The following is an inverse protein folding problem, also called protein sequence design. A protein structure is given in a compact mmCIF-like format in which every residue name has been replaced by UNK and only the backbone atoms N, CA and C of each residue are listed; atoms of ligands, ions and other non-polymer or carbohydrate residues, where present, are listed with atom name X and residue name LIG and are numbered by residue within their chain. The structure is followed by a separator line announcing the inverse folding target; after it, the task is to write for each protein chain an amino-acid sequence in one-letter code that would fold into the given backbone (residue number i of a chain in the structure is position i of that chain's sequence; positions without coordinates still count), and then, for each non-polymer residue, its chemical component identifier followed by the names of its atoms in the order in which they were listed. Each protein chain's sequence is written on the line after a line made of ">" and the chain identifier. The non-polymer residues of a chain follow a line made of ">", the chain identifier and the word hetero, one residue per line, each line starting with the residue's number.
data_IF_475486775327
#
_entry.id   IF_475486775327
#
_cell.length_a   1.000
_cell.length_b   1.000
_cell.length_c   1.000
_cell.angle_alpha   90.00
_cell.angle_beta   90.00
_cell.angle_gamma   90.00
#
_symmetry.space_group_name_H-M   'P 1'
#
loop_
_entity.id
_entity.type
_entity.pdbx_description
1 polymer ?
#
# COMPACT_ATOMS: atom_id res chain seq x y z
N UNK A 1 39.53 14.21 -1.40
CA UNK A 1 38.60 14.16 -2.26
C UNK A 1 38.02 15.31 -3.18
N UNK A 2 38.22 15.61 -4.08
CA UNK A 2 37.77 16.89 -5.04
C UNK A 2 36.64 16.23 -5.71
N UNK A 3 35.14 16.58 -5.14
CA UNK A 3 33.88 16.62 -5.80
C UNK A 3 34.24 16.84 -7.19
N UNK A 4 33.98 15.42 -8.14
CA UNK A 4 33.95 16.01 -9.83
C UNK A 4 32.80 16.28 -10.38
N UNK A 5 32.13 16.85 -10.10
CA UNK A 5 30.54 17.93 -10.41
C UNK A 5 30.29 17.18 -11.87
N UNK A 6 31.91 17.05 -12.74
CA UNK A 6 30.80 17.19 -14.76
C UNK A 6 30.65 15.70 -14.35
N UNK A 7 31.36 14.86 -13.76
CA UNK A 7 31.41 13.18 -13.67
C UNK A 7 29.92 12.98 -13.56
N UNK A 8 29.83 13.39 -12.27
CA UNK A 8 28.06 13.28 -11.66
C UNK A 8 26.88 13.37 -12.71
N UNK A 9 27.38 14.79 -12.95
CA UNK A 9 26.03 15.19 -13.76
C UNK A 9 26.34 14.55 -15.32
N UNK A 10 27.14 13.96 -16.17
CA UNK A 10 27.01 13.15 -16.68
C UNK A 10 26.55 11.80 -16.90
N UNK A 11 26.66 11.24 -15.51
CA UNK A 11 26.52 9.99 -15.24
C UNK A 11 24.79 9.73 -15.05
N UNK A 12 24.13 10.69 -13.99
CA UNK A 12 22.89 11.22 -13.90
C UNK A 12 22.32 11.04 -15.06
N UNK A 13 23.09 11.99 -16.57
CA UNK A 13 22.23 12.22 -17.25
C UNK A 13 21.95 10.89 -18.21
N UNK A 14 23.03 9.62 -18.34
CA UNK A 14 22.98 8.88 -18.62
C UNK A 14 22.02 7.70 -18.13
N UNK A 15 22.02 7.80 -17.04
CA UNK A 15 21.10 7.41 -16.05
C UNK A 15 19.19 7.53 -16.48
N UNK A 16 19.78 8.72 -15.84
CA UNK A 16 17.80 9.41 -16.86
C UNK A 16 17.45 9.22 -17.79
N UNK A 17 18.37 9.29 -19.12
CA UNK A 17 17.98 8.20 -20.22
C UNK A 17 17.80 7.22 -20.71
N UNK A 18 18.80 6.06 -19.91
CA UNK A 18 18.28 4.70 -19.79
C UNK A 18 17.19 4.52 -19.07
N UNK A 19 16.52 5.11 -17.63
CA UNK A 19 15.09 4.53 -17.78
C UNK A 19 14.05 5.11 -18.47
N UNK A 20 14.40 6.78 -18.87
CA UNK A 20 13.33 7.33 -20.17
C UNK A 20 13.20 6.01 -21.71
N UNK A 21 14.44 5.60 -22.12
CA UNK A 21 14.47 4.54 -23.18
C UNK A 21 13.58 3.58 -22.82
N UNK A 22 13.47 2.68 -21.32
CA UNK A 22 13.14 1.46 -20.81
C UNK A 22 11.65 1.82 -20.95
N UNK A 23 11.26 3.03 -20.13
CA UNK A 23 9.57 2.99 -20.17
C UNK A 23 9.19 3.19 -21.27
N UNK A 24 9.73 4.43 -22.24
CA UNK A 24 9.04 4.40 -23.29
C UNK A 24 8.85 2.57 -24.42
N UNK A 25 9.93 2.04 -24.67
CA UNK A 25 10.12 0.94 -24.87
C UNK A 25 8.60 -0.19 -24.31
N UNK A 26 8.75 0.10 -23.09
CA UNK A 26 7.79 -0.66 -21.95
C UNK A 26 6.35 -0.03 -22.32
N UNK A 27 6.27 1.34 -22.69
CA UNK A 27 5.06 1.75 -23.32
C UNK A 27 4.50 2.05 -24.28
N UNK A 28 5.31 1.04 -25.52
CA UNK A 28 4.90 0.88 -27.15
C UNK A 28 4.46 -0.91 -26.67
N UNK A 29 4.99 -1.59 -26.05
CA UNK A 29 4.56 -2.90 -25.76
C UNK A 29 3.43 -3.20 -24.86
N UNK A 30 2.99 -1.66 -24.50
CA UNK A 30 1.12 -1.75 -23.96
C UNK A 30 0.59 -1.88 -25.22
N UNK A 31 -0.63 -2.66 -25.29
CA UNK A 31 -1.94 -2.84 -25.63
C UNK A 31 -2.66 -1.83 -25.60
N UNK A 32 -3.83 -1.24 -26.52
CA UNK A 32 -4.35 0.15 -26.45
C UNK A 32 -5.04 0.77 -25.18
N UNK A 33 -5.80 -0.24 -24.59
CA UNK A 33 -6.14 -0.43 -23.26
C UNK A 33 -5.12 -0.37 -22.26
N UNK A 34 -4.00 -0.84 -22.18
CA UNK A 34 -3.34 -0.36 -21.25
C UNK A 34 -2.41 0.92 -21.54
N UNK A 35 -2.12 1.40 -22.64
CA UNK A 35 -1.63 3.02 -23.00
C UNK A 35 -2.64 3.71 -22.71
N UNK A 36 -4.34 3.20 -22.99
CA UNK A 36 -5.61 4.52 -22.24
C UNK A 36 -5.36 4.58 -21.03
N UNK A 37 -5.18 3.15 -19.96
CA UNK A 37 -4.78 3.25 -18.77
C UNK A 37 -3.51 4.24 -17.95
N UNK A 38 -2.89 3.91 -18.75
CA UNK A 38 -1.34 5.11 -18.54
C UNK A 38 -1.68 6.51 -19.14
N UNK A 39 -2.66 7.02 -19.59
CA UNK A 39 -3.25 8.22 -19.86
C UNK A 39 -4.05 8.85 -18.88
N UNK A 40 -4.95 7.74 -18.61
CA UNK A 40 -6.23 8.04 -17.40
C UNK A 40 -5.77 8.12 -16.55
N UNK A 41 -4.73 7.54 -15.67
CA UNK A 41 -3.49 8.01 -14.68
C UNK A 41 -2.86 8.97 -14.99
N UNK A 42 -2.21 9.41 -16.31
CA UNK A 42 -1.99 10.72 -15.81
C UNK A 42 -2.79 11.80 -16.00
N UNK A 43 -3.51 12.00 -16.43
CA UNK A 43 -4.57 12.73 -16.59
C UNK A 43 -4.96 12.89 -15.02
N UNK A 44 -5.23 11.61 -14.43
CA UNK A 44 -5.72 11.86 -13.20
C UNK A 44 -4.82 12.56 -12.61
N UNK A 45 -3.09 12.28 -12.20
CA UNK A 45 -2.85 12.83 -11.42
C UNK A 45 -2.80 14.12 -11.63
N UNK A 46 -2.24 14.80 -13.03
CA UNK A 46 -2.44 16.50 -13.45
C UNK A 46 -3.57 17.24 -13.10
N UNK A 47 -4.96 16.44 -13.84
CA UNK A 47 -6.30 17.03 -12.61
C UNK A 47 -6.00 17.19 -11.05
N UNK A 48 -5.31 16.23 -9.83
CA UNK A 48 -5.26 16.13 -9.00
C UNK A 48 -4.45 17.62 -8.50
N UNK A 49 -3.17 17.51 -9.06
CA UNK A 49 -2.16 18.42 -8.86
C UNK A 49 -2.82 19.85 -9.41
N UNK A 50 -3.62 20.16 -10.45
CA UNK A 50 -4.50 21.14 -10.51
C UNK A 50 -5.31 21.48 -9.57
N UNK A 51 -6.42 20.54 -8.87
CA UNK A 51 -7.18 20.91 -7.94
C UNK A 51 -6.30 21.38 -6.87
N UNK A 52 -5.08 20.58 -6.30
CA UNK A 52 -4.60 20.98 -4.84
C UNK A 52 -3.36 22.69 -5.11
N UNK A 53 -3.53 23.09 -6.77
CA UNK A 53 -2.63 24.16 -6.61
C UNK A 53 -4.09 25.13 -7.10
N UNK A 54 -4.99 25.41 -7.40
CA UNK A 54 -6.19 26.06 -7.71
C UNK A 54 -6.92 26.40 -6.46
N UNK A 55 -7.09 25.01 -5.78
CA UNK A 55 -8.18 25.33 -4.19
C UNK A 55 -7.11 25.71 -3.36
N UNK A 56 -5.63 25.66 -3.51
CA UNK A 56 -5.05 25.64 -2.27
C UNK A 56 -5.26 24.65 -1.59
N UNK A 57 -3.55 23.63 -0.56
CA UNK A 57 -3.80 23.00 0.09
C UNK A 57 -4.20 23.52 1.16
N UNK A 58 -4.26 24.63 2.02
CA UNK A 58 -4.31 25.17 3.23
C UNK A 58 -6.67 25.31 3.21
N UNK A 59 -6.98 25.62 1.67
CA UNK A 59 -8.69 24.94 2.26
C UNK A 59 -9.15 23.52 2.18
N UNK A 60 -8.17 22.75 1.69
CA UNK A 60 -8.43 21.46 1.27
C UNK A 60 -8.30 20.71 3.13
N UNK A 61 -7.19 21.19 3.60
CA UNK A 61 -6.89 21.67 5.01
C UNK A 61 -8.05 21.58 5.93
N UNK A 62 -8.45 23.11 6.08
CA UNK A 62 -9.45 23.88 6.36
C UNK A 62 -10.44 23.00 6.21
N UNK A 63 -11.06 22.49 5.50
CA UNK A 63 -12.13 21.85 5.17
C UNK A 63 -12.15 20.50 5.58
N UNK A 64 -11.43 19.42 6.30
CA UNK A 64 -10.63 18.21 6.86
C UNK A 64 -10.43 19.09 7.91
N UNK A 65 -10.41 20.08 8.39
CA UNK A 65 -10.31 20.56 9.85
C UNK A 65 -12.07 20.38 10.56
N UNK A 66 -12.70 21.53 9.50
CA UNK A 66 -13.59 22.27 10.09
C UNK A 66 -14.91 20.61 10.01
N UNK A 67 -14.83 19.51 9.30
CA UNK A 67 -15.29 18.76 9.08
C UNK A 67 -15.15 17.83 10.39
N UNK A 68 -13.72 17.62 10.60
CA UNK A 68 -13.27 16.97 11.89
C UNK A 68 -14.02 17.54 13.72
N UNK A 69 -14.05 19.01 13.18
CA UNK A 69 -14.35 19.45 14.64
C UNK A 69 -16.15 18.87 14.51
N UNK A 70 -17.00 19.30 13.38
CA UNK A 70 -18.40 18.72 13.36
C UNK A 70 -18.41 17.74 13.73
N UNK A 71 -17.35 16.42 13.55
CA UNK A 71 -17.44 15.11 13.62
C UNK A 71 -17.49 15.27 15.94
N UNK A 72 -16.58 15.79 16.02
CA UNK A 72 -15.76 16.08 17.70
C UNK A 72 -16.94 16.45 18.20
N UNK A 73 -17.67 17.63 18.11
CA UNK A 73 -18.77 18.15 18.65
C UNK A 73 -20.44 17.45 18.53
N UNK A 74 -20.25 16.30 17.75
CA UNK A 74 -21.12 15.00 17.94
C UNK A 74 -21.11 13.75 18.75
N UNK A 75 -21.96 13.56 19.98
CA UNK A 75 -21.29 12.50 20.87
C UNK A 75 -20.92 11.29 20.43
N UNK A 76 -21.71 11.29 19.20
CA UNK A 76 -21.53 9.62 18.37
C UNK A 76 -20.34 10.00 17.57
N UNK A 77 -19.56 11.13 17.19
CA UNK A 77 -18.64 10.81 16.26
C UNK A 77 -17.78 9.74 15.76
N UNK A 78 -17.11 9.38 17.68
CA UNK A 78 -15.83 8.24 17.46
C UNK A 78 -16.60 6.98 17.24
N UNK A 79 -17.99 6.79 16.99
CA UNK A 79 -18.76 5.64 16.34
C UNK A 79 -19.10 5.78 14.89
N UNK A 80 -18.98 7.24 14.18
CA UNK A 80 -19.30 7.18 12.52
C UNK A 80 -17.88 7.49 12.30
N UNK A 81 -16.88 7.41 12.84
CA UNK A 81 -15.39 7.64 12.32
C UNK A 81 -14.83 6.10 12.26
N UNK A 82 -15.71 5.22 13.01
CA UNK A 82 -14.83 3.93 13.52
C UNK A 82 -15.88 2.98 12.47
N UNK A 83 -16.88 3.78 12.43
CA UNK A 83 -17.66 2.79 11.01
C UNK A 83 -17.31 3.19 9.60
N UNK A 84 -16.52 4.35 9.35
CA UNK A 84 -16.36 5.00 8.39
C UNK A 84 -14.76 3.84 8.14
N UNK A 85 -13.56 3.78 9.33
CA UNK A 85 -12.49 3.03 8.74
C UNK A 85 -12.94 1.05 8.83
N UNK A 86 -13.66 1.10 9.12
CA UNK A 86 -14.21 -0.27 9.08
C UNK A 86 -14.76 -0.45 7.63
N UNK A 87 -15.94 0.42 7.07
CA UNK A 87 -16.38 0.54 5.60
C UNK A 87 -15.12 0.57 4.49
N UNK A 88 -13.98 1.37 4.97
CA UNK A 88 -12.91 1.78 3.81
C UNK A 88 -12.03 0.72 4.04
N UNK A 89 -11.81 -0.41 4.90
CA UNK A 89 -11.07 -1.32 4.96
C UNK A 89 -11.47 -2.19 3.97
N UNK A 90 -12.83 -1.95 3.20
CA UNK A 90 -13.06 -3.11 2.20
C UNK A 90 -12.68 -2.58 0.90
N UNK A 91 -11.57 -3.67 -0.10
CA UNK A 91 -11.82 -3.18 -1.24
C UNK A 91 -13.14 -3.13 -1.82
N UNK A 92 -13.57 -2.06 -3.01
CA UNK A 92 -11.88 -0.92 -3.60
C UNK A 92 -12.43 0.46 -2.89
N UNK A 93 -12.98 0.34 -1.57
CA UNK A 93 -12.98 1.53 -1.18
C UNK A 93 -11.98 2.01 -0.72
N UNK A 94 -11.79 3.92 -0.69
CA UNK A 94 -10.69 4.87 -0.76
C UNK A 94 -11.24 5.29 0.25
N UNK A 95 -10.20 6.24 1.42
CA UNK A 95 -10.41 6.99 2.24
C UNK A 95 -9.91 6.62 3.53
N UNK A 96 -9.45 5.42 3.53
CA UNK A 96 -9.11 4.94 4.90
C UNK A 96 -7.83 5.87 6.02
N UNK A 97 -7.17 6.44 5.25
CA UNK A 97 -5.92 7.31 5.42
C UNK A 97 -6.57 8.50 5.25
N UNK A 98 -7.68 9.28 4.96
CA UNK A 98 -8.15 10.81 5.21
C UNK A 98 -9.02 9.92 6.47
N UNK A 99 -9.32 9.37 6.85
CA UNK A 99 -10.44 8.90 7.85
C UNK A 99 -9.12 8.84 9.08
N UNK A 100 -8.23 8.24 9.07
CA UNK A 100 -6.90 8.30 9.92
C UNK A 100 -6.80 9.90 10.51
N UNK A 101 -6.29 10.33 9.13
CA UNK A 101 -6.46 12.18 9.52
C UNK A 101 -7.38 12.74 10.27
N UNK A 102 -8.24 12.75 9.85
CA UNK A 102 -9.55 13.01 10.24
C UNK A 102 -9.69 12.65 11.96
N UNK A 103 -9.51 11.56 12.16
CA UNK A 103 -9.06 11.23 14.00
C UNK A 103 -8.65 11.95 14.74
N UNK A 104 -7.09 12.13 14.17
CA UNK A 104 -6.31 12.70 14.28
C UNK A 104 -6.59 14.32 14.63
N UNK A 105 -7.02 14.74 13.56
CA UNK A 105 -7.91 16.43 13.63
C UNK A 105 -9.08 16.79 14.54
N UNK A 106 -10.06 15.68 14.83
CA UNK A 106 -10.55 15.50 15.96
C UNK A 106 -10.56 15.58 17.29
N UNK A 107 -9.65 14.14 17.24
CA UNK A 107 -9.74 13.40 18.52
C UNK A 107 -7.95 13.27 19.29
N UNK A 108 -7.14 14.27 18.61
CA UNK A 108 -6.08 14.08 18.72
C UNK A 108 -5.41 12.52 18.61
N UNK A 109 -3.82 12.40 19.41
CA UNK A 109 -3.30 11.01 19.55
C UNK A 109 -4.35 10.07 20.27
N UNK A 110 -5.31 10.32 21.14
CA UNK A 110 -5.90 9.32 21.86
C UNK A 110 -7.60 9.14 21.13
N UNK A 111 -7.41 9.35 19.85
CA UNK A 111 -8.12 8.42 18.21
C UNK A 111 -7.84 6.94 18.22
N UNK A 112 -6.61 6.79 18.46
CA UNK A 112 -5.95 5.60 18.77
C UNK A 112 -6.63 4.40 19.47
N UNK A 113 -7.30 4.93 20.74
CA UNK A 113 -8.28 3.90 21.42
C UNK A 113 -9.53 3.43 20.77
N UNK A 114 -10.18 4.00 19.92
CA UNK A 114 -11.00 3.40 19.03
C UNK A 114 -10.41 3.21 17.36
N UNK A 115 -9.62 3.88 16.91
CA UNK A 115 -9.39 3.46 15.64
C UNK A 115 -8.36 2.54 15.69
N UNK A 116 -7.54 2.25 16.58
CA UNK A 116 -6.78 0.93 16.40
C UNK A 116 -7.89 -0.76 16.47
N UNK A 117 -8.65 -0.62 17.41
CA UNK A 117 -10.07 -1.48 17.35
C UNK A 117 -10.47 -1.53 16.16
N UNK A 118 -11.13 -0.87 15.19
CA UNK A 118 -11.98 -0.58 14.01
C UNK A 118 -11.31 -0.63 13.08
N UNK A 119 -10.04 -0.49 12.92
CA UNK A 119 -8.96 -1.37 11.95
C UNK A 119 -9.20 -2.59 12.12
N UNK A 120 -8.55 -3.55 13.09
CA UNK A 120 -8.92 -4.95 13.11
C UNK A 120 -9.87 -5.42 12.88
N UNK A 121 -11.29 -4.59 13.03
CA UNK A 121 -12.56 -5.17 12.89
C UNK A 121 -13.03 -5.27 11.38
N UNK A 122 -12.36 -4.08 10.93
CA UNK A 122 -12.15 -3.49 9.22
C UNK A 122 -11.68 -4.74 8.53
N UNK A 123 -10.36 -4.96 8.90
CA UNK A 123 -9.73 -5.94 8.48
C UNK A 123 -9.92 -7.77 8.55
N UNK A 124 -10.52 -7.56 9.76
CA UNK A 124 -10.99 -8.88 9.61
C UNK A 124 -12.51 -9.15 9.05
N UNK A 125 -13.25 -8.31 9.11
CA UNK A 125 -14.56 -8.30 8.23
C UNK A 125 -14.36 -8.42 6.92
N UNK A 126 -13.32 -7.36 6.12
CA UNK A 126 -12.88 -7.35 4.71
C UNK A 126 -12.02 -9.13 4.36
N UNK A 127 -11.14 -9.70 5.29
CA UNK A 127 -10.30 -10.70 5.02
C UNK A 127 -11.44 -12.10 4.89
N UNK A 128 -12.47 -11.92 5.79
CA UNK A 128 -13.53 -13.26 5.72
C UNK A 128 -14.54 -13.00 4.81
N UNK A 129 -15.09 -11.18 4.50
CA UNK A 129 -15.88 -11.54 3.46
C UNK A 129 -15.44 -12.00 2.26
N UNK A 130 -13.98 -11.50 1.41
CA UNK A 130 -13.43 -11.64 0.32
C UNK A 130 -13.54 -12.98 0.24
N UNK A 131 -13.02 -14.03 1.05
CA UNK A 131 -12.65 -15.13 1.06
C UNK A 131 -14.05 -15.89 0.97
N UNK A 132 -15.09 -15.99 1.47
CA UNK A 132 -16.00 -16.23 1.44
C UNK A 132 -17.10 -16.22 0.12
N UNK A 133 -16.68 -14.85 -0.45
CA UNK A 133 -17.62 -14.35 -1.67
C UNK A 133 -16.49 -14.76 -2.66
N UNK A 134 -15.06 -14.85 -2.53
CA UNK A 134 -14.14 -14.52 -4.04
C UNK A 134 -12.81 -16.10 -4.20
N UNK A 135 -13.42 -16.69 -3.19
CA UNK A 135 -12.64 -18.11 -3.16
C UNK A 135 -12.31 -18.50 -4.70
N UNK A 136 -13.29 -19.09 -5.23
CA UNK A 136 -13.13 -19.87 -6.19
C UNK A 136 -12.53 -19.00 -7.35
N UNK A 137 -12.74 -17.49 -7.71
CA UNK A 137 -12.44 -16.49 -8.41
C UNK A 137 -10.37 -16.58 -8.26
N UNK A 138 -10.24 -16.39 -7.01
CA UNK A 138 -8.79 -16.30 -6.10
C UNK A 138 -8.12 -17.45 -6.53
N UNK A 139 -8.80 -18.77 -6.34
CA UNK A 139 -8.32 -20.36 -6.46
C UNK A 139 -7.78 -20.27 -8.25
N UNK A 140 -8.60 -20.15 -9.07
CA UNK A 140 -8.33 -20.18 -10.43
C UNK A 140 -7.73 -18.90 -10.99
N UNK A 141 -7.37 -17.55 -10.29
CA UNK A 141 -6.10 -16.70 -10.67
C UNK A 141 -4.98 -17.50 -10.10
N UNK A 142 -4.85 -17.85 -9.10
CA UNK A 142 -3.28 -18.28 -8.41
C UNK A 142 -3.37 -19.05 -9.06
N UNK A 143 -3.98 -20.25 -9.43
CA UNK A 143 -3.10 -21.34 -10.75
C UNK A 143 -2.99 -21.14 -12.08
N UNK A 144 -3.45 -19.82 -12.87
CA UNK A 144 -2.87 -19.64 -13.79
C UNK A 144 -1.77 -18.38 -13.60
N UNK A 145 -1.41 -17.90 -12.17
CA UNK A 145 0.18 -16.88 -12.45
C UNK A 145 0.77 -17.58 -11.92
N UNK A 146 2.00 -17.39 -12.35
CA UNK A 146 3.19 -17.68 -11.65
C UNK A 146 3.96 -17.46 -10.69
N UNK A 147 3.58 -16.46 -10.53
CA UNK A 147 4.28 -15.37 -9.42
C UNK A 147 3.62 -15.63 -8.25
N UNK A 148 1.77 -15.43 -8.04
CA UNK A 148 1.13 -15.46 -7.34
C UNK A 148 1.76 -16.94 -6.42
N UNK A 149 1.62 -17.74 -7.51
CA UNK A 149 2.09 -19.50 -6.95
C UNK A 149 3.08 -19.37 -6.15
N UNK A 150 4.33 -18.60 -6.77
CA UNK A 150 5.32 -18.57 -6.11
C UNK A 150 5.52 -17.82 -4.84
N UNK A 151 4.50 -16.32 -4.79
CA UNK A 151 4.23 -15.81 -3.47
C UNK A 151 3.41 -16.29 -1.94
N UNK A 152 2.51 -17.70 -2.86
CA UNK A 152 1.75 -18.30 -2.09
C UNK A 152 2.81 -19.16 -1.26
N UNK A 153 3.47 -19.84 -2.08
CA UNK A 153 4.89 -20.82 -1.29
C UNK A 153 5.55 -20.49 -0.73
N UNK A 154 6.15 -19.10 -0.86
CA UNK A 154 7.36 -18.34 -0.22
C UNK A 154 6.80 -17.79 1.65
N UNK A 155 4.99 -17.58 1.36
CA UNK A 155 3.87 -17.33 2.67
C UNK A 155 3.88 -18.41 3.25
N UNK A 156 3.71 -19.88 2.72
CA UNK A 156 3.49 -21.03 3.25
C UNK A 156 4.82 -21.49 3.62
N UNK A 157 6.04 -21.12 3.13
CA UNK A 157 6.93 -21.56 4.04
C UNK A 157 8.07 -20.70 4.74
N UNK A 158 7.69 -19.50 4.94
CA UNK A 158 8.57 -18.29 5.63
C UNK A 158 7.23 -17.97 7.06
N UNK A 159 6.13 -18.21 6.72
CA UNK A 159 4.86 -18.16 7.51
C UNK A 159 4.49 -16.70 8.23
N UNK A 160 3.94 -16.65 9.30
CA UNK A 160 3.73 -15.31 10.12
C UNK A 160 5.01 -14.45 10.28
N UNK A 161 5.92 -14.33 10.23
CA UNK A 161 7.48 -13.32 9.91
C UNK A 161 6.95 -12.88 8.87
N UNK A 162 7.24 -13.11 7.83
CA UNK A 162 6.68 -12.89 6.41
C UNK A 162 5.35 -11.96 5.97
N UNK A 163 4.52 -12.61 6.64
CA UNK A 163 3.15 -11.91 6.61
C UNK A 163 3.12 -10.59 7.35
N UNK A 164 3.97 -10.46 8.66
CA UNK A 164 3.87 -9.10 9.21
C UNK A 164 4.63 -8.57 8.30
N UNK A 165 6.11 -8.49 8.14
CA UNK A 165 6.86 -7.59 6.84
C UNK A 165 6.27 -7.29 5.83
N UNK A 166 5.36 -7.90 5.43
CA UNK A 166 4.47 -7.61 4.01
C UNK A 166 3.47 -6.71 4.65
N UNK A 167 2.87 -6.77 5.91
CA UNK A 167 1.85 -5.68 6.34
C UNK A 167 2.16 -4.53 6.75
N UNK A 168 3.60 -4.63 6.64
CA UNK A 168 4.68 -3.47 6.98
C UNK A 168 4.90 -2.66 6.25
N UNK A 169 4.65 -3.30 5.03
CA UNK A 169 5.63 -2.71 3.85
C UNK A 169 4.52 -1.19 3.22
N UNK A 170 4.84 -0.48 2.28
CA UNK A 170 4.02 0.50 1.99
C UNK A 170 3.23 0.56 1.06
N UNK A 171 2.34 -0.75 1.51
CA UNK A 171 1.20 -1.34 0.61
C UNK A 171 -0.02 0.12 1.19
N UNK A 172 -0.90 0.41 0.76
CA UNK A 172 -2.38 0.94 0.74
C UNK A 172 -3.19 -0.03 1.50
N UNK A 173 -3.56 0.28 2.74
CA UNK A 173 -3.97 -0.54 3.55
C UNK A 173 -5.10 -1.38 2.97
N UNK A 174 -6.40 -0.85 1.86
CA UNK A 174 -7.11 -1.90 1.46
C UNK A 174 -6.85 -2.69 0.64
N UNK A 175 -5.49 -2.65 -0.21
CA UNK A 175 -5.00 -3.47 -1.22
C UNK A 175 -3.71 -4.64 -0.35
N UNK A 176 -3.20 -4.21 0.65
CA UNK A 176 -2.64 -4.98 1.96
C UNK A 176 -3.90 -6.37 2.41
N UNK A 177 -5.36 -5.81 2.33
CA UNK A 177 -6.49 -6.48 3.22
C UNK A 177 -6.71 -7.56 1.65
N UNK A 178 -6.63 -7.51 0.65
CA UNK A 178 -7.52 -7.74 -0.40
C UNK A 178 -5.88 -8.86 -0.83
N UNK A 179 -4.84 -8.53 -0.32
CA UNK A 179 -4.11 -9.29 -0.86
C UNK A 179 -3.57 -10.86 -0.05
N UNK A 180 -4.02 -10.12 1.51
CA UNK A 180 -4.01 -11.41 2.18
C UNK A 180 -4.86 -12.16 2.26
N UNK A 181 -6.49 -12.03 1.83
CA UNK A 181 -7.06 -12.53 1.86
C UNK A 181 -7.24 -13.25 0.43
N UNK A 182 -6.41 -13.22 -0.60
CA UNK A 182 -6.26 -13.85 -1.68
C UNK A 182 -5.64 -15.21 -1.75
N UNK A 183 -4.53 -15.04 -0.61
CA UNK A 183 -3.46 -16.15 -0.48
C UNK A 183 -3.90 -17.24 0.08
N UNK A 184 -4.23 -18.61 -0.22
CA UNK A 184 -4.98 -19.34 0.99
C UNK A 184 -3.95 -19.54 1.75
N UNK A 185 -2.50 -19.99 1.69
CA UNK A 185 -1.55 -20.48 3.02
C UNK A 185 -1.94 -19.35 4.45
N UNK A 186 -2.17 -18.02 3.93
CA UNK A 186 -2.35 -17.72 5.24
C UNK A 186 -3.51 -17.39 5.99
N UNK A 187 -3.32 -17.86 7.14
CA UNK A 187 -4.45 -17.92 8.39
C UNK A 187 -5.22 -16.78 8.25
N UNK A 188 -6.24 -16.68 9.07
CA UNK A 188 -7.18 -15.70 9.71
C UNK A 188 -6.57 -15.31 10.73
N UNK A 189 -5.72 -16.08 11.87
CA UNK A 189 -4.90 -15.57 13.12
C UNK A 189 -4.23 -15.04 12.60
N UNK A 190 -3.35 -15.42 11.52
CA UNK A 190 -2.09 -14.69 11.50
C UNK A 190 -2.02 -13.49 10.84
N UNK A 191 -3.08 -13.39 10.21
CA UNK A 191 -3.27 -12.26 9.50
C UNK A 191 -3.85 -10.83 10.01
N UNK A 192 -4.54 -11.60 11.53
CA UNK A 192 -5.04 -10.73 12.70
C UNK A 192 -3.85 -10.65 13.58
N UNK A 193 -2.64 -11.14 14.24
CA UNK A 193 -1.52 -10.96 14.58
C UNK A 193 -0.66 -9.94 13.50
N UNK A 194 -0.68 -10.20 12.79
CA UNK A 194 0.24 -9.29 12.27
C UNK A 194 -0.21 -7.92 11.72
N UNK A 195 -1.93 -7.99 11.64
CA UNK A 195 -2.42 -6.74 11.48
C UNK A 195 -2.51 -6.19 12.84
N UNK A 196 -2.37 -6.26 14.00
CA UNK A 196 -2.23 -5.68 15.60
C UNK A 196 -1.05 -5.19 15.48
N UNK A 197 0.15 -6.07 15.08
CA UNK A 197 1.44 -5.61 15.23
C UNK A 197 1.42 -4.37 14.00
N UNK A 198 0.65 -4.16 12.98
CA UNK A 198 0.97 -2.89 12.28
C UNK A 198 0.04 -1.84 13.29
N UNK A 199 -0.66 -1.56 13.92
CA UNK A 199 -1.52 -0.65 14.56
C UNK A 199 -0.52 0.45 14.92
N UNK A 200 0.81 0.31 15.13
CA UNK A 200 1.74 1.49 15.63
C UNK A 200 1.98 2.37 14.09
N UNK A 201 1.53 1.50 13.19
CA UNK A 201 2.00 2.71 11.92
C UNK A 201 0.69 3.54 11.52
N UNK A 202 -0.70 2.87 11.88
CA UNK A 202 -2.00 3.89 12.29
C UNK A 202 -1.63 4.95 13.02
N UNK A 203 -1.32 5.21 14.38
CA UNK A 203 -0.87 5.67 15.34
C UNK A 203 0.19 6.58 14.93
N UNK A 204 0.95 6.75 13.88
CA UNK A 204 1.95 7.96 13.19
C UNK A 204 1.20 8.73 12.88
N UNK A 205 -0.01 7.86 11.92
CA UNK A 205 -0.70 8.90 10.59
C UNK A 205 -1.47 10.18 11.26
N UNK A 206 -2.48 9.04 12.74
CA UNK A 206 -3.18 10.09 13.55
C UNK A 206 -2.41 11.06 14.91
N UNK A 207 -1.24 10.88 14.84
CA UNK A 207 -0.35 11.53 15.84
C UNK A 207 0.35 13.01 14.51
N UNK A 208 0.38 12.34 13.05
CA UNK A 208 0.88 13.48 12.05
C UNK A 208 -0.73 14.66 12.15
N UNK A 209 -1.66 13.75 12.02
CA UNK A 209 -2.91 14.64 11.97
C UNK A 209 -2.93 15.66 12.50
N UNK A 210 -3.13 15.26 14.21
CA UNK A 210 -3.04 16.14 15.40
C UNK A 210 -1.93 17.13 15.60
N UNK A 211 -1.08 16.81 14.74
CA UNK A 211 -0.39 18.01 14.58
C UNK A 211 -0.21 19.18 13.87
N UNK A 212 -1.01 18.22 12.08
CA UNK A 212 -1.53 19.49 11.09
C UNK A 212 -2.58 20.20 11.61
N UNK A 213 -3.74 19.93 12.83
CA UNK A 213 -4.87 20.38 12.67
C UNK A 213 -4.42 21.45 13.63
N UNK A 214 -3.40 21.92 14.08
CA UNK A 214 -2.80 22.86 15.34
C UNK A 214 -2.54 23.60 14.16
N UNK A 215 -1.91 23.87 13.07
CA UNK A 215 -1.47 24.65 11.74
C UNK A 215 -2.78 24.93 11.10
N UNK A 216 -4.17 23.85 10.77
CA UNK A 216 -4.98 24.45 9.89
C UNK A 216 -5.70 25.49 10.44
N UNK A 217 -5.34 25.33 11.90
CA UNK A 217 -6.66 26.55 12.78
C UNK A 217 -6.11 27.77 12.46
N UNK A 218 -6.89 28.53 11.51
CA UNK A 218 -6.37 30.16 11.53
C UNK A 218 -6.45 31.07 12.58
N UNK A 219 -7.24 30.92 13.39
CA UNK A 219 -7.17 31.53 15.02
C UNK A 219 -6.27 31.29 15.69
N UNK A 220 -5.62 29.56 15.93
CA UNK A 220 -4.08 29.28 17.20
C UNK A 220 -3.04 30.05 16.22
N UNK A 221 -3.10 29.78 15.04
CA UNK A 221 -1.68 30.30 14.29
C UNK A 221 -1.50 31.60 14.63
N UNK A 222 -2.22 33.02 14.30
CA UNK A 222 -1.23 34.21 14.79
C UNK A 222 -2.00 34.26 16.44
N UNK A 223 -2.33 33.51 17.35
CA UNK A 223 -2.56 33.86 19.03
C UNK A 223 -1.02 32.74 19.77
N UNK A 224 -0.35 31.98 19.11
CA UNK A 224 0.55 31.03 19.62
C UNK A 224 1.87 31.91 20.20
N UNK A 225 1.91 32.37 21.49
CA UNK A 225 2.85 32.53 22.42
C UNK A 225 3.97 31.54 22.56
N UNK A 226 5.27 32.60 22.68
CA UNK A 226 6.54 31.41 22.43
C UNK A 226 6.69 30.25 23.08
N UNK A 227 6.16 30.30 24.22
CA UNK A 227 6.21 28.99 24.78
C UNK A 227 5.09 27.91 24.52
N UNK A 228 4.19 28.55 24.01
CA UNK A 228 3.01 27.31 23.19
C UNK A 228 3.69 26.81 22.21
N UNK A 229 4.70 27.32 21.03
CA UNK A 229 5.48 27.65 19.90
C UNK A 229 6.30 26.36 20.57
N UNK A 230 7.15 26.12 21.81
CA UNK A 230 8.45 25.30 22.22
C UNK A 230 7.80 24.24 22.71
N UNK A 231 6.42 24.19 23.41
CA UNK A 231 5.96 23.30 23.91
C UNK A 231 5.15 22.57 22.45
N UNK A 232 4.99 22.92 21.58
CA UNK A 232 4.23 22.15 19.94
C UNK A 232 5.52 21.47 19.37
N UNK A 233 6.77 22.23 19.63
CA UNK A 233 7.94 21.80 19.04
C UNK A 233 8.52 20.94 20.01
N UNK A 234 8.53 20.63 21.04
CA UNK A 234 9.08 19.26 21.88
C UNK A 234 8.02 18.71 21.41
N UNK A 235 6.95 18.67 21.83
CA UNK A 235 5.72 17.92 21.67
C UNK A 235 5.96 17.01 19.86
N UNK A 236 6.41 17.48 18.61
CA UNK A 236 6.62 17.09 17.59
C UNK A 236 7.73 16.34 17.74
N UNK A 237 9.00 16.93 18.09
CA UNK A 237 10.31 16.48 18.52
C UNK A 237 9.88 14.52 19.03
N UNK A 238 9.43 15.00 20.04
CA UNK A 238 8.88 13.54 20.96
C UNK A 238 8.09 12.83 20.28
N UNK A 239 7.09 12.91 19.30
CA UNK A 239 6.40 12.22 18.50
C UNK A 239 7.06 11.27 17.78
N UNK A 240 8.03 12.14 17.28
CA UNK A 240 8.91 12.16 15.72
C UNK A 240 10.18 10.64 16.49
N UNK A 241 10.40 11.33 17.43
CA UNK A 241 11.17 10.04 18.40
C UNK A 241 10.41 8.91 18.71
N UNK A 242 9.41 8.81 19.00
CA UNK A 242 8.40 7.66 19.24
C UNK A 242 8.00 7.00 18.10
N UNK A 243 8.07 7.38 17.29
CA UNK A 243 7.79 7.09 15.51
C UNK A 243 9.13 6.50 15.39
N UNK A 244 9.90 6.95 15.13
CA UNK A 244 11.29 6.55 15.06
C UNK A 244 11.79 5.21 15.74
N UNK A 245 11.85 5.50 17.10
CA UNK A 245 11.46 4.26 17.74
C UNK A 245 10.73 2.84 17.87
N UNK A 246 9.61 3.42 17.59
CA UNK A 246 8.44 2.22 16.73
C UNK A 246 9.35 1.83 15.55
N UNK A 247 9.64 2.62 14.58
CA UNK A 247 9.84 1.93 13.17
C UNK A 247 10.80 1.55 13.36
N UNK A 248 12.45 1.70 14.32
CA UNK A 248 13.29 0.72 14.63
C UNK A 248 13.37 -0.27 15.20
N UNK A 249 12.23 -0.75 16.34
CA UNK A 249 12.16 -1.43 16.86
C UNK A 249 11.53 -2.44 15.83
N UNK A 250 10.49 -2.25 14.92
CA UNK A 250 9.43 -2.67 14.19
C UNK A 250 10.98 -3.57 13.13
N UNK A 251 11.91 -2.83 12.55
CA UNK A 251 12.72 -3.18 11.67
C UNK A 251 13.86 -3.88 12.27
N UNK A 252 14.26 -3.53 13.95
CA UNK A 252 15.07 -4.77 14.55
C UNK A 252 14.49 -6.24 14.54
N UNK A 253 13.01 -6.50 14.99
CA UNK A 253 12.61 -7.45 15.12
C UNK A 253 12.14 -7.91 13.53
N UNK A 254 12.23 -7.81 12.31
CA UNK A 254 11.99 -7.82 11.11
C UNK A 254 13.16 -8.35 10.44
N UNK A 255 14.22 -7.59 10.77
CA UNK A 255 15.80 -7.92 10.36
C UNK A 255 16.58 -9.01 11.17
N UNK A 256 15.96 -9.43 12.92
CA UNK A 256 15.91 -10.85 13.24
C UNK A 256 15.53 -11.58 12.80
N UNK A 257 14.66 -11.56 12.38
CA UNK A 257 13.84 -12.97 12.29
C UNK A 257 14.09 -13.15 10.01
N UNK A 258 14.45 -12.67 9.47
CA UNK A 258 14.66 -12.30 8.03
C UNK A 258 15.89 -13.34 8.13
N UNK A 259 16.55 -13.24 9.02
CA UNK A 259 18.04 -14.00 9.18
C UNK A 259 17.38 -15.75 9.69
N UNK A 260 16.32 -15.39 10.20
CA UNK A 260 16.47 -16.56 10.34
C UNK A 260 15.29 -17.68 9.26
N UNK A 261 15.01 -17.25 8.44
CA UNK A 261 13.89 -17.28 7.46
C UNK A 261 14.51 -18.77 6.37
N UNK A 262 13.87 -19.56 6.22
CA UNK A 262 14.45 -20.65 5.72
C UNK A 262 14.71 -19.80 3.68
N UNK A 263 15.04 -20.25 3.59
CA UNK A 263 16.23 -19.86 2.21
C UNK A 263 15.94 -20.52 1.11
N UNK A 264 14.90 -19.89 0.18
CA UNK A 264 14.45 -20.64 -0.92
C UNK A 264 15.07 -20.67 -1.69
N UNK A 265 14.72 -21.71 -2.93
CA UNK A 265 15.35 -21.50 -4.57
C UNK A 265 15.05 -19.69 -4.81
N UNK A 266 16.22 -19.45 -5.36
CA UNK A 266 16.46 -17.70 -5.84
C UNK A 266 15.26 -17.37 -7.01
N UNK A 267 14.89 -18.23 -7.67
CA UNK A 267 13.85 -18.46 -8.84
C UNK A 267 12.07 -17.95 -7.73
N UNK A 268 11.78 -18.83 -6.81
CA UNK A 268 10.44 -18.63 -6.59
C UNK A 268 10.55 -17.43 -5.54
N UNK A 269 11.66 -16.78 -4.92
CA UNK A 269 11.71 -15.74 -4.14
C UNK A 269 11.73 -14.59 -4.69
N UNK A 270 12.44 -14.26 -6.04
CA UNK A 270 12.66 -13.26 -7.01
C UNK A 270 11.03 -13.37 -7.44
N UNK A 271 10.42 -14.14 -8.07
CA UNK A 271 8.78 -13.91 -8.66
C UNK A 271 8.03 -13.65 -7.57
N UNK A 272 7.86 -13.78 -6.14
CA UNK A 272 7.31 -13.56 -4.70
C UNK A 272 7.72 -12.04 -5.15
N UNK A 273 8.63 -11.61 -4.70
CA UNK A 273 9.16 -10.29 -4.71
C UNK A 273 8.36 -9.45 -6.01
N UNK A 274 8.42 -9.77 -6.84
CA UNK A 274 7.92 -9.05 -8.13
C UNK A 274 6.34 -9.25 -7.84
N UNK A 275 5.95 -10.41 -7.93
CA UNK A 275 4.36 -10.10 -7.39
C UNK A 275 4.21 -8.98 -6.14
N UNK A 276 4.65 -9.20 -5.27
CA UNK A 276 3.97 -8.03 -4.38
C UNK A 276 4.74 -6.73 -5.18
N UNK A 277 6.05 -6.54 -5.90
CA UNK A 277 6.29 -5.21 -6.23
C UNK A 277 4.80 -4.59 -7.67
N UNK A 278 4.29 -5.73 -7.84
CA UNK A 278 3.19 -5.75 -9.00
C UNK A 278 2.23 -4.96 -8.32
N UNK A 279 1.72 -5.37 -6.92
CA UNK A 279 0.75 -4.81 -5.86
C UNK A 279 0.89 -3.39 -5.64
N UNK A 280 2.15 -2.99 -5.02
CA UNK A 280 2.62 -2.40 -4.78
C UNK A 280 2.29 -0.62 -5.87
N UNK A 281 2.85 -1.36 -6.94
CA UNK A 281 2.40 -0.62 -7.99
C UNK A 281 1.33 -0.18 -8.57
N UNK A 282 0.13 -0.85 -7.73
CA UNK A 282 -1.00 -0.85 -8.50
C UNK A 282 -1.43 -1.44 -10.14
N UNK A 283 -0.48 -2.54 -10.39
CA UNK A 283 -0.88 -3.07 -11.71
C UNK A 283 -0.40 -4.40 -11.61
N UNK A 284 -1.24 -4.63 -10.39
CA UNK A 284 -1.91 -6.42 -11.03
C UNK A 284 -2.20 -6.97 -12.27
N UNK A 285 -2.20 -6.01 -12.94
CA UNK A 285 -2.90 -6.39 -14.81
C UNK A 285 -2.42 -5.72 -15.65
N UNK A 286 -0.54 -6.04 -15.34
CA UNK A 286 -0.17 -5.70 -16.86
C UNK A 286 1.31 -7.07 -17.23
N UNK A 287 0.45 -7.86 -16.35
CA UNK A 287 1.23 -9.07 -17.02
C UNK A 287 0.52 -9.40 -18.03
N UNK A 288 2.07 -10.09 -19.27
CA UNK A 288 1.51 -10.11 -20.48
C UNK A 288 0.24 -11.20 -20.58
N UNK A 289 -1.02 -10.18 -20.95
CA UNK A 289 -2.04 -11.42 -21.51
C UNK A 289 -1.45 -11.67 -23.21
N UNK A 290 -0.66 -12.74 -23.33
CA UNK A 290 -0.98 -13.31 -24.30
C UNK A 290 -2.27 -14.40 -24.33
N UNK A 291 -3.04 -13.37 -24.82
CA UNK A 291 -4.54 -14.35 -24.94
C UNK A 291 -4.30 -15.02 -26.71
N UNK A 292 -3.22 -16.00 -26.35
CA UNK A 292 -3.12 -17.34 -27.40
C UNK A 292 -3.04 -18.80 -26.22
N UNK A 293 -4.32 -18.64 -26.18
CA UNK A 293 -4.90 -20.49 -25.99
C UNK A 293 -5.98 -20.41 -26.35
N UNK A 294 -5.53 -20.40 -28.08
CA UNK A 294 -7.14 -20.63 -28.55
C UNK A 294 -7.93 -21.82 -28.24
N UNK A 295 -8.97 -21.53 -27.07
CA UNK A 295 -10.24 -22.41 -26.90
C UNK A 295 -10.43 -23.19 -28.44
N UNK A 296 -9.95 -24.43 -28.97
CA UNK A 296 -10.80 -25.14 -29.74
C UNK A 296 -12.36 -25.44 -28.76
N UNK A 297 -13.47 -25.67 -29.20
CA UNK A 297 -15.01 -25.82 -28.53
C UNK A 297 -15.12 -27.27 -28.21
N UNK A 298 -13.40 -28.17 -27.94
CA UNK A 298 -13.94 -29.31 -27.77
C UNK A 298 -13.13 -29.46 -26.14
N UNK A 299 -12.28 -29.07 -25.67
CA UNK A 299 -11.63 -28.74 -24.75
C UNK A 299 -10.63 -29.81 -24.35
N UNK A 300 -9.68 -30.35 -25.11
CA UNK A 300 -8.35 -31.04 -25.56
C UNK A 300 -7.02 -30.50 -25.28
N UNK A 301 -6.16 -30.28 -24.63
CA UNK A 301 -4.99 -29.96 -24.39
C UNK A 301 -3.95 -30.23 -25.86
N UNK A 302 -3.11 -29.83 -26.55
CA UNK A 302 -2.48 -29.50 -27.73
C UNK A 302 -0.87 -29.71 -26.78
N UNK A 303 -0.11 -31.19 -26.87
CA UNK A 303 1.22 -31.26 -26.32
C UNK A 303 1.73 -31.15 -27.68
N UNK A 304 2.01 -30.12 -27.54
CA UNK A 304 3.19 -29.34 -28.83
C UNK A 304 4.44 -30.48 -29.16
N UNK A 305 4.25 -31.74 -29.64
CA UNK A 305 5.33 -32.11 -30.31
C UNK A 305 6.48 -32.11 -31.02
N UNK A 306 7.34 -31.09 -30.08
CA UNK A 306 8.66 -30.54 -30.85
C UNK A 306 9.23 -31.95 -31.39
N UNK A 307 8.80 -33.06 -32.04
CA UNK A 307 9.97 -33.93 -32.47
C UNK A 307 8.98 -34.42 -33.87
N UNK A 308 8.96 -33.43 -34.68
CA UNK A 308 9.72 -33.64 -36.02
C UNK A 308 10.07 -32.35 -37.14
N UNK A 309 11.82 -32.12 -36.52
CA UNK A 309 12.40 -31.48 -38.06
C UNK A 309 13.34 -31.96 -38.42
N UNK A 310 13.34 -33.51 -38.68
CA UNK A 310 14.22 -34.19 -39.92
C UNK A 310 15.35 -33.17 -40.36
N UNK A 311 16.69 -33.74 -40.00
CA UNK A 311 17.33 -34.49 -41.56
C UNK A 311 16.76 -34.62 -42.93
N UNK A 312 16.90 -33.62 -43.48
CA UNK A 312 17.26 -34.32 -45.01
C UNK A 312 17.38 -33.02 -45.87
N UNK A 313 18.53 -32.68 -46.53
CA UNK A 313 18.99 -31.62 -47.55
C UNK A 313 20.02 -30.35 -47.12
#
# INVERSE_FOLDING_TARGET
>A
MTFDAKRTIQQAGAMTQKYFVGAFRRYQKLNLYGKAFVWLMIFFHIALATVFIKFGADRIFQFLYDSAQKLKAMPTGWLIISAIIIITSLPPLVGGSTALTVSGFAYGPKAFSFVAPAACIGAAFSFIALRYFFREKVRRFTQRQEKWRALEAVIAAKGLPLIILIRLAPLPWTYSNALFATIESVGFWQFMVATVLYTPKLFIIIFIGSRVAKFSDGQQRGEMDAASKWLNALSIALGASIGFGATWLIWRLTDAEIRNMKELPQDVDDMAADALHDVEAGAPLLGDYSEDEELNGDGTLRLNDSSDSLTTR
#
